data_IF_322077839726
#
_entry.id   IF_322077839726
#
_cell.length_a   1.000
_cell.length_b   1.000
_cell.length_c   1.000
_cell.angle_alpha   90.00
_cell.angle_beta   90.00
_cell.angle_gamma   90.00
#
_symmetry.space_group_name_H-M   'P 1'
#
loop_
_entity.id
_entity.type
_entity.pdbx_description
1 polymer ?
#
# COMPACT_ATOMS: atom_id res chain seq x y z
N UNK A 1 37.52 45.37 63.80
CA UNK A 1 36.53 44.48 63.27
C UNK A 1 36.00 44.45 61.82
N UNK A 2 36.62 43.64 60.87
CA UNK A 2 36.14 44.07 59.36
C UNK A 2 35.14 43.11 58.93
N UNK A 3 34.10 43.01 58.65
CA UNK A 3 33.04 42.69 57.92
C UNK A 3 33.29 42.41 56.36
N UNK A 4 33.81 40.97 56.20
CA UNK A 4 34.00 40.76 54.49
C UNK A 4 32.55 40.10 54.34
N UNK A 5 31.87 40.45 53.06
CA UNK A 5 31.06 40.63 52.80
C UNK A 5 31.14 39.45 51.55
N UNK A 6 30.74 38.02 50.97
CA UNK A 6 30.85 37.32 50.30
C UNK A 6 29.19 37.71 49.19
N UNK A 7 29.71 37.49 47.80
CA UNK A 7 28.87 38.74 46.89
C UNK A 7 28.49 36.99 46.41
N UNK A 8 27.11 36.06 46.48
CA UNK A 8 27.32 34.93 45.70
C UNK A 8 26.88 35.20 44.18
N UNK A 9 27.52 35.40 42.88
CA UNK A 9 27.14 35.61 41.75
C UNK A 9 26.60 33.92 41.37
N UNK A 10 24.99 34.26 41.44
CA UNK A 10 24.16 33.15 40.63
C UNK A 10 24.14 33.29 38.71
N UNK A 11 25.11 32.39 38.30
CA UNK A 11 24.92 32.35 37.00
C UNK A 11 23.59 31.23 36.82
N UNK A 12 22.87 32.01 35.63
CA UNK A 12 21.55 31.46 35.45
C UNK A 12 21.96 30.40 34.24
N UNK A 13 22.28 29.56 33.45
CA UNK A 13 22.05 28.61 32.46
C UNK A 13 21.13 28.62 31.75
N UNK A 14 20.81 29.38 30.77
CA UNK A 14 19.45 29.46 29.96
C UNK A 14 19.84 28.09 29.00
N UNK A 15 19.15 26.87 29.57
CA UNK A 15 19.10 26.14 28.52
C UNK A 15 18.51 26.29 27.25
N UNK A 16 19.10 26.48 26.18
CA UNK A 16 18.02 26.74 24.98
C UNK A 16 17.49 25.29 24.21
N UNK A 17 15.51 25.47 24.64
CA UNK A 17 15.65 23.97 24.23
C UNK A 17 15.73 24.13 22.52
N UNK A 18 15.95 23.81 21.84
CA UNK A 18 15.95 23.75 20.42
C UNK A 18 14.55 23.08 20.17
N UNK A 19 13.85 24.10 19.88
CA UNK A 19 12.49 23.91 19.24
C UNK A 19 12.72 22.72 17.89
N UNK A 20 12.45 21.60 17.56
CA UNK A 20 12.17 20.76 16.54
C UNK A 20 11.90 22.16 15.54
N UNK A 21 12.58 22.27 14.23
CA UNK A 21 12.14 23.53 13.43
C UNK A 21 11.23 22.58 12.35
N UNK A 22 10.22 23.47 12.34
CA UNK A 22 8.88 23.25 11.86
C UNK A 22 9.50 23.03 9.73
N UNK A 23 10.53 22.41 9.51
CA UNK A 23 11.23 22.46 8.42
C UNK A 23 10.22 21.71 7.60
N UNK A 24 8.99 22.64 6.38
CA UNK A 24 8.61 22.23 5.41
C UNK A 24 8.93 21.19 4.88
N UNK A 25 7.80 20.33 4.65
CA UNK A 25 8.30 18.82 4.07
C UNK A 25 8.86 18.76 2.57
N UNK A 26 10.40 18.25 2.44
CA UNK A 26 11.42 19.00 1.21
C UNK A 26 10.46 17.86 0.21
N UNK A 27 9.85 17.61 -1.02
CA UNK A 27 9.38 17.01 -1.96
C UNK A 27 10.49 17.22 -3.02
N UNK A 28 10.86 15.99 -3.50
CA UNK A 28 11.88 15.97 -5.30
C UNK A 28 11.16 14.98 -5.94
N UNK A 29 11.14 15.13 -7.74
CA UNK A 29 10.64 14.17 -8.22
C UNK A 29 12.03 13.74 -8.30
N UNK A 30 12.02 12.19 -8.50
CA UNK A 30 13.31 11.66 -8.88
C UNK A 30 12.99 10.34 -10.00
N UNK A 31 11.94 10.60 -10.69
CA UNK A 31 11.88 9.76 -11.72
C UNK A 31 10.55 10.10 -12.24
N UNK A 32 10.33 10.60 -13.71
CA UNK A 32 9.03 10.92 -14.44
C UNK A 32 9.09 10.18 -16.12
N UNK A 33 7.73 10.24 -16.50
CA UNK A 33 7.36 9.79 -17.72
C UNK A 33 6.75 8.14 -17.92
N UNK A 34 6.21 7.63 -16.30
CA UNK A 34 6.31 6.93 -16.34
C UNK A 34 4.41 6.77 -16.51
N UNK A 35 4.38 5.25 -17.27
CA UNK A 35 2.68 4.74 -17.27
C UNK A 35 1.63 3.71 -16.22
N UNK A 36 1.08 4.90 -15.45
CA UNK A 36 0.17 4.06 -14.44
C UNK A 36 1.20 3.38 -13.70
N UNK A 37 2.13 3.87 -12.84
CA UNK A 37 2.72 3.35 -12.08
C UNK A 37 1.65 2.87 -10.52
N UNK A 38 2.08 1.55 -10.40
CA UNK A 38 0.85 1.29 -9.53
C UNK A 38 1.78 0.56 -7.80
N UNK A 39 2.78 -0.29 -8.26
CA UNK A 39 3.96 -0.81 -6.66
C UNK A 39 4.73 -0.46 -6.66
N UNK A 40 5.14 0.03 -5.78
CA UNK A 40 6.93 -0.04 -5.44
C UNK A 40 7.40 -0.77 -4.26
N UNK A 41 8.72 -1.01 -5.01
CA UNK A 41 9.17 -1.95 -3.95
C UNK A 41 10.92 -1.63 -3.98
N UNK A 42 11.35 -1.35 -2.68
CA UNK A 42 13.02 -1.48 -2.57
C UNK A 42 13.57 -2.82 -2.41
N UNK A 43 14.87 -2.94 -3.44
CA UNK A 43 15.49 -3.76 -2.67
C UNK A 43 16.27 -3.65 -1.97
N UNK A 44 16.86 -4.51 -1.37
CA UNK A 44 18.64 -3.99 -0.53
C UNK A 44 19.45 -3.24 -1.11
N UNK A 45 19.63 -3.37 -2.37
CA UNK A 45 20.66 -3.18 -2.97
C UNK A 45 20.23 -1.28 -3.40
N UNK A 46 19.12 -1.04 -2.81
CA UNK A 46 18.62 0.35 -2.86
C UNK A 46 18.08 0.64 -4.53
N UNK A 47 17.99 -0.86 -5.19
CA UNK A 47 17.13 0.08 -6.80
C UNK A 47 15.31 -0.05 -6.13
N UNK A 48 15.03 0.68 -6.97
CA UNK A 48 13.56 0.97 -6.49
C UNK A 48 12.86 0.02 -7.94
N UNK A 49 12.01 -1.24 -7.57
CA UNK A 49 11.28 -1.68 -8.90
C UNK A 49 9.71 -1.24 -8.95
N UNK A 50 9.29 -1.08 -10.13
CA UNK A 50 8.23 -0.37 -9.81
C UNK A 50 7.20 -0.88 -11.24
N UNK A 51 6.06 -1.48 -10.94
CA UNK A 51 5.15 -1.90 -11.79
C UNK A 51 4.30 -0.67 -12.74
N UNK A 52 4.42 -0.75 -13.78
CA UNK A 52 3.40 -0.16 -14.51
C UNK A 52 2.09 -0.75 -14.74
N UNK A 53 0.99 -0.26 -14.84
CA UNK A 53 -0.12 -1.01 -14.91
C UNK A 53 -0.75 -1.81 -16.42
N UNK A 54 0.40 -0.77 -17.94
CA UNK A 54 0.22 -1.30 -18.92
C UNK A 54 0.97 -3.26 -19.21
N UNK A 55 1.58 -3.62 -18.21
CA UNK A 55 2.06 -4.77 -18.06
C UNK A 55 3.94 -5.04 -17.47
N UNK A 56 4.68 -3.31 -17.50
CA UNK A 56 6.06 -3.45 -17.24
C UNK A 56 6.58 -3.80 -15.95
N UNK A 57 7.59 -3.85 -15.75
CA UNK A 57 8.63 -4.03 -14.53
C UNK A 57 9.43 -2.66 -14.55
N UNK A 58 9.39 -1.74 -14.34
CA UNK A 58 10.44 -0.93 -14.64
C UNK A 58 11.75 -0.76 -12.80
N UNK A 59 12.79 -0.25 -13.16
CA UNK A 59 13.94 -0.48 -12.02
C UNK A 59 14.36 1.37 -12.52
N UNK A 60 14.51 1.90 -11.24
CA UNK A 60 14.88 2.79 -10.97
C UNK A 60 16.41 2.45 -10.27
N UNK A 61 17.58 3.04 -10.59
CA UNK A 61 18.64 2.93 -10.40
C UNK A 61 19.96 3.98 -10.45
N UNK A 62 20.14 4.13 -9.21
CA UNK A 62 20.95 6.23 -8.78
C UNK A 62 20.37 7.00 -9.23
N UNK A 63 18.61 6.95 -8.93
CA UNK A 63 18.60 8.29 -9.32
C UNK A 63 17.95 8.04 -10.86
N UNK A 64 17.82 7.18 -11.79
CA UNK A 64 17.83 7.23 -13.00
C UNK A 64 16.88 5.81 -12.96
N UNK A 65 15.71 6.10 -13.91
CA UNK A 65 15.21 4.95 -14.76
C UNK A 65 15.85 4.88 -15.96
N UNK A 66 15.79 3.08 -15.49
CA UNK A 66 16.23 2.31 -16.28
C UNK A 66 15.42 2.52 -17.65
N UNK A 67 16.26 2.46 -18.97
CA UNK A 67 15.38 2.59 -20.50
C UNK A 67 14.43 1.82 -20.71
N UNK A 68 15.13 0.46 -20.39
CA UNK A 68 14.35 -0.60 -21.07
C UNK A 68 13.48 -1.17 -19.75
N UNK A 69 12.64 -1.98 -19.36
CA UNK A 69 11.38 -2.47 -18.50
C UNK A 69 12.29 -3.96 -18.08
N UNK A 70 12.48 -4.24 -17.38
CA UNK A 70 13.07 -5.83 -17.10
C UNK A 70 12.34 -6.56 -17.41
N UNK A 71 10.92 -6.77 -17.64
CA UNK A 71 9.68 -8.00 -17.62
C UNK A 71 8.61 -6.47 -18.38
N UNK A 72 8.07 -7.49 -19.18
CA UNK A 72 6.52 -7.07 -19.74
C UNK A 72 5.94 -8.05 -20.19
N UNK A 73 4.72 -8.58 -19.01
CA UNK A 73 3.87 -9.23 -18.61
C UNK A 73 2.44 -9.15 -19.95
N UNK A 74 1.70 -10.16 -20.34
CA UNK A 74 0.61 -10.02 -21.02
C UNK A 74 -0.35 -10.25 -20.21
N UNK A 75 -0.91 -8.88 -19.65
CA UNK A 75 -1.80 -8.46 -18.74
C UNK A 75 -3.42 -7.39 -19.60
N UNK A 76 -4.40 -7.86 -18.94
CA UNK A 76 -5.61 -7.05 -19.34
C UNK A 76 -5.76 -5.99 -18.43
N UNK A 77 -5.07 -4.67 -18.70
CA UNK A 77 -5.25 -3.24 -18.75
C UNK A 77 -6.21 -2.98 -18.72
N UNK A 78 -7.61 -3.21 -18.64
CA UNK A 78 -8.66 -2.71 -18.63
C UNK A 78 -9.25 -2.00 -17.34
N UNK A 79 -9.96 -1.12 -17.49
CA UNK A 79 -10.82 0.09 -16.06
C UNK A 79 -9.53 -0.09 -14.94
N UNK A 80 -9.17 -0.24 -14.05
CA UNK A 80 -8.74 -0.46 -12.85
C UNK A 80 -7.08 -1.69 -13.01
N UNK A 81 -7.58 -3.24 -13.75
CA UNK A 81 -6.71 -4.00 -13.49
C UNK A 81 -5.64 -3.68 -14.49
N UNK A 82 -4.53 -4.87 -14.80
CA UNK A 82 -3.42 -4.56 -15.35
C UNK A 82 -1.93 -5.13 -14.37
N UNK A 83 -0.97 -4.98 -15.13
CA UNK A 83 0.02 -5.10 -13.35
C UNK A 83 -0.26 -4.36 -12.39
N UNK A 84 -0.40 -4.86 -11.15
CA UNK A 84 -0.61 -4.10 -10.15
C UNK A 84 0.44 -4.41 -8.68
N UNK A 85 -0.07 -5.82 -8.46
CA UNK A 85 1.24 -5.41 -6.89
C UNK A 85 1.88 -6.00 -7.45
N UNK A 86 3.47 -5.48 -5.90
CA UNK A 86 4.44 -6.31 -6.37
C UNK A 86 5.21 -6.48 -4.34
N UNK A 87 6.32 -7.09 -4.75
CA UNK A 87 6.97 -7.54 -3.67
C UNK A 87 8.22 -8.14 -4.12
N UNK A 88 9.40 -8.06 -2.96
CA UNK A 88 10.79 -8.74 -3.35
C UNK A 88 10.29 -9.82 -2.25
N UNK A 89 11.39 -10.87 -2.45
CA UNK A 89 11.55 -11.89 -1.47
C UNK A 89 12.32 -11.11 -0.20
N UNK A 90 11.98 -11.72 0.80
CA UNK A 90 12.79 -11.40 2.19
C UNK A 90 14.17 -11.49 1.55
N UNK A 91 14.23 -12.70 0.58
CA UNK A 91 16.05 -13.46 0.49
C UNK A 91 16.40 -12.90 -1.32
N UNK A 92 15.59 -11.62 -1.33
CA UNK A 92 15.89 -11.21 -2.80
C UNK A 92 17.27 -10.90 -3.17
N UNK A 93 18.19 -10.63 -2.01
CA UNK A 93 19.02 -10.57 -2.93
C UNK A 93 20.37 -12.12 -3.98
N UNK A 94 19.59 -13.07 -3.48
CA UNK A 94 20.12 -14.51 -3.02
C UNK A 94 18.80 -15.60 -4.49
N UNK A 95 17.64 -15.35 -3.85
CA UNK A 95 16.89 -15.38 -4.91
C UNK A 95 16.15 -15.18 -6.21
N UNK A 96 16.02 -13.70 -6.37
CA UNK A 96 15.65 -13.06 -7.28
C UNK A 96 14.26 -12.83 -7.36
N UNK A 97 13.88 -13.48 -7.01
CA UNK A 97 11.92 -13.55 -6.37
C UNK A 97 11.13 -12.19 -6.75
N UNK A 98 10.51 -12.33 -7.57
CA UNK A 98 9.51 -10.89 -7.22
C UNK A 98 8.07 -11.53 -7.64
N UNK A 99 7.47 -10.93 -6.76
CA UNK A 99 5.84 -11.74 -6.72
C UNK A 99 5.22 -10.51 -7.25
N UNK A 100 4.39 -10.77 -8.44
CA UNK A 100 3.46 -9.88 -8.84
C UNK A 100 1.61 -10.16 -9.05
N UNK A 101 0.96 -9.19 -8.70
CA UNK A 101 -0.73 -9.41 -9.03
C UNK A 101 -0.71 -8.81 -10.11
N UNK A 102 -1.68 -9.24 -11.23
CA UNK A 102 -2.41 -9.05 -12.36
C UNK A 102 -3.46 -9.27 -13.01
N UNK A 103 -4.43 -8.99 -13.60
CA UNK A 103 -5.33 -8.78 -14.05
C UNK A 103 -4.83 -9.65 -15.48
N UNK A 104 -5.83 -10.47 -16.16
CA UNK A 104 -5.69 -11.22 -17.31
C UNK A 104 -7.15 -11.46 -17.79
N UNK A 105 -7.32 -11.90 -19.50
CA UNK A 105 -8.38 -12.58 -20.02
C UNK A 105 -8.52 -13.69 -19.87
N UNK A 106 -9.23 -14.60 -19.30
CA UNK A 106 -9.86 -15.78 -19.67
C UNK A 106 -11.02 -15.88 -20.30
N UNK A 107 -11.75 -17.16 -20.55
CA UNK A 107 -12.65 -17.66 -20.64
C UNK A 107 -13.47 -17.27 -19.84
N UNK A 108 -14.31 -16.40 -20.11
CA UNK A 108 -15.73 -15.81 -19.14
C UNK A 108 -15.71 -14.40 -18.68
N UNK A 109 -14.39 -13.72 -18.88
CA UNK A 109 -13.88 -12.68 -18.29
C UNK A 109 -12.77 -12.17 -17.60
N UNK A 110 -12.75 -11.48 -16.82
CA UNK A 110 -11.33 -11.06 -16.42
C UNK A 110 -11.08 -11.33 -14.88
N UNK A 111 -10.03 -12.24 -14.86
CA UNK A 111 -9.14 -12.63 -13.50
C UNK A 111 -8.16 -12.26 -13.15
N UNK A 112 -8.03 -12.46 -12.00
CA UNK A 112 -6.47 -11.70 -11.35
C UNK A 112 -5.81 -12.82 -10.86
N UNK A 113 -4.31 -12.81 -10.95
CA UNK A 113 -3.71 -14.01 -10.96
C UNK A 113 -2.24 -13.37 -9.79
N UNK A 114 -1.66 -14.66 -8.59
CA UNK A 114 -0.44 -14.21 -8.48
C UNK A 114 0.25 -15.03 -8.98
N UNK A 115 1.81 -14.52 -8.88
CA UNK A 115 2.58 -15.10 -9.53
C UNK A 115 3.73 -14.85 -9.30
N UNK A 116 4.98 -15.50 -9.40
CA UNK A 116 6.17 -14.94 -9.07
C UNK A 116 7.33 -15.47 -10.55
N UNK A 117 8.20 -14.36 -10.37
CA UNK A 117 9.31 -14.19 -11.51
C UNK A 117 10.82 -13.82 -11.02
N UNK A 118 11.37 -14.76 -11.62
CA UNK A 118 12.72 -14.80 -11.16
C UNK A 118 14.02 -13.87 -11.78
N UNK A 119 14.39 -12.43 -11.09
CA UNK A 119 15.51 -11.97 -12.11
C UNK A 119 16.61 -12.57 -12.02
N UNK A 120 17.20 -12.88 -13.68
CA UNK A 120 18.70 -13.24 -13.71
C UNK A 120 18.91 -12.39 -15.04
N UNK A 121 20.26 -11.39 -15.01
CA UNK A 121 20.87 -11.05 -15.89
C UNK A 121 20.21 -9.97 -16.18
N UNK A 122 19.24 -9.42 -15.30
CA UNK A 122 18.98 -8.00 -15.60
C UNK A 122 17.24 -8.04 -16.35
N UNK A 123 16.96 -9.45 -16.22
CA UNK A 123 15.33 -9.89 -16.74
C UNK A 123 14.98 -10.24 -16.16
N UNK A 124 13.80 -9.90 -15.57
CA UNK A 124 12.80 -11.02 -15.11
C UNK A 124 11.76 -11.79 -16.09
N UNK A 125 11.78 -13.06 -15.49
CA UNK A 125 11.34 -14.25 -16.09
C UNK A 125 10.80 -15.35 -15.54
N UNK A 126 10.69 -16.46 -16.14
CA UNK A 126 10.49 -18.04 -15.69
C UNK A 126 9.22 -17.79 -14.31
N UNK A 127 8.01 -17.58 -15.24
CA UNK A 127 6.85 -16.87 -13.84
C UNK A 127 6.63 -18.69 -13.70
N UNK A 128 6.14 -18.63 -12.33
CA UNK A 128 5.25 -19.35 -11.70
C UNK A 128 3.90 -18.89 -11.03
N UNK A 129 3.00 -19.57 -11.15
CA UNK A 129 1.62 -19.42 -10.73
C UNK A 129 1.77 -19.79 -9.40
N UNK A 130 1.09 -18.74 -8.23
CA UNK A 130 1.12 -19.37 -7.39
C UNK A 130 -0.34 -19.20 -6.61
N UNK A 131 -1.08 -18.51 -7.38
CA UNK A 131 -2.87 -18.21 -6.88
C UNK A 131 -3.36 -17.93 -8.24
N UNK A 132 -4.33 -18.74 -9.29
CA UNK A 132 -4.93 -18.37 -10.33
C UNK A 132 -6.44 -18.32 -10.09
N UNK A 133 -7.21 -17.60 -11.16
CA UNK A 133 -9.34 -17.75 -11.04
C UNK A 133 -9.37 -17.22 -9.88
N UNK A 134 -8.51 -15.86 -9.53
CA UNK A 134 -9.24 -15.01 -8.34
C UNK A 134 -9.72 -13.88 -9.09
N UNK A 135 -11.52 -14.06 -8.55
CA UNK A 135 -12.58 -12.98 -8.91
C UNK A 135 -11.48 -11.73 -9.79
N UNK A 136 -11.57 -11.75 -10.92
CA UNK A 136 -11.60 -10.09 -11.33
C UNK A 136 -12.94 -9.64 -12.39
N UNK A 137 -12.43 -8.33 -12.05
CA UNK A 137 -13.58 -7.38 -13.14
C UNK A 137 -12.73 -5.58 -13.37
N UNK A 138 -13.63 -4.50 -13.91
CA UNK A 138 -13.10 -3.78 -14.78
C UNK A 138 -12.41 -3.08 -13.63
N UNK A 139 -13.22 -3.21 -12.32
CA UNK A 139 -13.16 -2.53 -11.08
C UNK A 139 -12.79 -3.31 -10.24
N UNK A 140 -12.38 -3.20 -8.67
CA UNK A 140 -12.22 -4.03 -7.57
C UNK A 140 -11.26 -4.56 -7.41
N UNK A 141 -10.00 -4.87 -8.28
CA UNK A 141 -9.08 -5.95 -8.66
C UNK A 141 -8.09 -5.94 -7.11
N UNK A 142 -7.95 -5.35 -6.18
CA UNK A 142 -7.26 -5.07 -5.17
C UNK A 142 -5.82 -5.78 -5.39
N UNK A 143 -5.70 -6.47 -5.25
CA UNK A 143 -3.98 -6.79 -5.73
C UNK A 143 -2.37 -6.07 -5.25
N UNK A 144 -2.58 -5.62 -3.36
CA UNK A 144 -1.50 -5.19 -2.86
C UNK A 144 -1.03 -6.46 -2.53
N UNK A 145 0.40 -6.58 -2.79
CA UNK A 145 1.32 -7.48 -2.28
C UNK A 145 2.04 -7.18 -1.55
N UNK A 146 2.46 -7.75 -0.13
CA UNK A 146 3.39 -7.43 0.86
C UNK A 146 3.60 -8.62 1.50
N UNK A 147 5.64 -8.83 1.92
CA UNK A 147 5.85 -9.86 3.02
C UNK A 147 5.44 -9.47 4.19
N UNK A 148 4.98 -10.05 5.17
CA UNK A 148 5.22 -9.92 6.79
C UNK A 148 5.53 -10.36 7.50
N UNK A 149 5.73 -9.57 8.95
CA UNK A 149 6.99 -10.28 9.73
C UNK A 149 7.34 -11.35 9.86
N UNK A 150 6.47 -12.32 9.17
CA UNK A 150 5.87 -14.33 9.99
C UNK A 150 6.73 -14.32 8.48
N UNK A 151 7.53 -14.09 7.52
CA UNK A 151 7.73 -14.38 6.29
C UNK A 151 7.04 -14.79 5.01
N UNK A 152 5.62 -14.49 5.79
CA UNK A 152 3.94 -15.19 4.84
C UNK A 152 3.90 -13.86 4.02
N UNK A 153 3.22 -14.25 2.30
CA UNK A 153 2.91 -13.51 1.44
C UNK A 153 1.35 -13.06 1.57
N UNK A 154 1.36 -12.12 2.07
CA UNK A 154 0.03 -11.07 1.92
C UNK A 154 -0.50 -10.47 1.01
N UNK A 155 -1.80 -10.78 0.41
CA UNK A 155 -2.15 -9.82 -0.44
C UNK A 155 -3.75 -9.93 -0.51
N UNK A 156 -4.03 -8.54 -1.00
CA UNK A 156 -5.83 -7.95 -1.29
C UNK A 156 -5.92 -8.26 -2.70
N UNK A 157 -7.70 -8.37 -2.00
CA UNK A 157 -8.39 -8.94 -3.89
C UNK A 157 -9.84 -8.08 -3.44
N UNK A 158 -10.59 -7.66 -4.52
CA UNK A 158 -11.45 -6.78 -4.36
C UNK A 158 -12.71 -8.09 -4.44
N UNK A 159 -13.93 -7.11 -4.47
CA UNK A 159 -14.96 -7.93 -4.28
C UNK A 159 -15.23 -8.56 -5.57
N UNK A 160 -14.36 -7.71 -6.57
CA UNK A 160 -14.68 -8.12 -8.42
C UNK A 160 -15.84 -7.56 -9.19
N UNK A 161 -16.31 -6.38 -8.36
CA UNK A 161 -17.88 -5.73 -8.55
C UNK A 161 -19.30 -6.73 -8.31
N UNK A 162 -18.68 -7.65 -7.73
CA UNK A 162 -19.50 -8.63 -6.93
C UNK A 162 -19.32 -8.63 -5.52
N UNK A 163 -20.42 -7.88 -4.83
CA UNK A 163 -20.19 -7.46 -3.67
C UNK A 163 -20.47 -8.52 -2.89
N UNK A 164 -21.28 -9.96 -3.48
CA UNK A 164 -21.67 -10.41 -1.92
C UNK A 164 -20.46 -11.43 -2.10
N UNK A 165 -19.94 -11.27 -2.84
CA UNK A 165 -18.69 -12.50 -2.88
C UNK A 165 -17.45 -12.41 -1.83
N UNK A 166 -17.84 -10.76 -1.37
CA UNK A 166 -16.71 -10.30 -0.08
C UNK A 166 -17.10 -11.61 0.84
N UNK A 167 -18.12 -12.30 1.19
CA UNK A 167 -19.00 -12.97 2.74
C UNK A 167 -18.55 -13.94 2.27
N UNK A 168 -18.42 -14.73 1.16
CA UNK A 168 -18.45 -15.83 0.70
C UNK A 168 -17.13 -16.35 1.27
N UNK A 169 -16.91 -17.96 1.93
CA UNK A 169 -15.26 -18.21 2.09
C UNK A 169 -15.31 -19.53 0.94
N UNK A 170 -16.08 -19.61 -0.21
CA UNK A 170 -16.14 -20.42 -1.02
C UNK A 170 -15.48 -19.98 -2.40
N UNK A 171 -15.31 -18.20 -2.17
CA UNK A 171 -14.68 -17.27 -3.30
C UNK A 171 -13.82 -16.53 -2.55
N UNK A 172 -12.30 -16.38 -3.56
CA UNK A 172 -10.82 -15.32 -3.12
C UNK A 172 -11.40 -14.12 -3.50
N UNK A 173 -12.68 -13.75 -3.88
CA UNK A 173 -12.80 -11.80 -4.00
C UNK A 173 -13.42 -11.31 -2.57
N UNK A 174 -12.94 -10.06 -2.20
CA UNK A 174 -13.16 -9.39 -0.90
C UNK A 174 -12.37 -9.93 0.36
N UNK A 175 -11.35 -10.08 -0.09
CA UNK A 175 -10.24 -10.99 0.88
C UNK A 175 -9.15 -10.15 1.10
N UNK A 176 -8.39 -10.37 2.36
CA UNK A 176 -6.92 -10.85 2.33
C UNK A 176 -6.86 -12.11 2.49
N UNK A 177 -5.87 -12.59 1.67
CA UNK A 177 -5.45 -13.66 1.45
C UNK A 177 -3.76 -13.95 2.21
N UNK A 178 -3.52 -15.38 2.67
CA UNK A 178 -1.52 -15.43 3.10
C UNK A 178 -1.23 -17.14 2.58
N UNK A 179 -0.08 -16.80 2.53
CA UNK A 179 0.24 -17.59 1.79
C UNK A 179 1.71 -17.86 1.91
N UNK A 180 2.43 -19.27 2.22
CA UNK A 180 3.37 -19.53 1.81
C UNK A 180 4.38 -19.05 0.68
N UNK A 181 5.56 -18.33 0.61
CA UNK A 181 6.30 -18.20 -0.71
C UNK A 181 6.44 -18.95 -1.70
N UNK A 182 6.09 -20.03 -1.68
CA UNK A 182 6.13 -21.05 -2.21
C UNK A 182 4.64 -21.68 -2.95
N UNK A 183 3.60 -20.85 -2.50
CA UNK A 183 2.29 -21.19 -2.83
C UNK A 183 1.50 -21.89 -1.98
N UNK A 184 2.03 -22.41 -1.20
CA UNK A 184 1.17 -23.15 -0.32
C UNK A 184 0.40 -22.32 1.00
N UNK A 185 -0.54 -23.44 0.99
CA UNK A 185 -1.33 -22.61 2.47
C UNK A 185 -0.49 -23.18 4.10
N UNK A 186 -0.26 -21.66 5.05
CA UNK A 186 0.27 -22.19 6.03
C UNK A 186 -0.43 -22.61 6.79
N UNK A 187 -0.54 -23.64 7.76
CA UNK A 187 -0.92 -24.73 8.75
C UNK A 187 -2.00 -23.78 9.87
N UNK A 188 -1.00 -22.47 9.99
CA UNK A 188 -1.51 -21.50 10.92
C UNK A 188 -2.86 -20.58 10.35
N UNK A 189 -3.01 -20.72 9.13
CA UNK A 189 -4.11 -19.77 8.68
C UNK A 189 -5.84 -19.77 9.33
N UNK A 190 -6.41 -18.86 9.65
CA UNK A 190 -7.26 -19.09 10.50
C UNK A 190 -8.56 -19.93 10.04
N UNK A 191 -8.52 -19.94 8.74
CA UNK A 191 -9.52 -20.87 7.83
C UNK A 191 -8.49 -22.31 7.60
N UNK A 192 -8.75 -23.26 7.50
CA UNK A 192 -7.54 -24.68 7.64
C UNK A 192 -7.98 -24.82 5.78
N UNK A 193 -6.81 -25.27 5.38
CA UNK A 193 -6.74 -25.61 4.06
C UNK A 193 -7.05 -24.57 2.62
N UNK A 194 -7.54 -22.86 3.59
CA UNK A 194 -7.62 -22.24 2.64
C UNK A 194 -6.75 -20.81 2.98
N UNK A 195 -6.78 -20.08 1.80
CA UNK A 195 -5.67 -19.03 1.66
C UNK A 195 -6.18 -18.04 2.78
N UNK A 196 -7.65 -17.80 2.34
CA UNK A 196 -8.53 -16.77 3.34
C UNK A 196 -7.40 -16.12 4.70
N UNK A 197 -7.35 -14.88 4.92
CA UNK A 197 -7.01 -14.89 6.22
C UNK A 197 -7.90 -13.84 6.89
N UNK A 198 -8.19 -13.01 6.07
CA UNK A 198 -9.55 -12.11 6.68
C UNK A 198 -10.69 -12.04 5.22
N UNK A 199 -11.99 -11.79 5.47
CA UNK A 199 -13.19 -11.73 4.54
C UNK A 199 -14.04 -10.28 4.79
N UNK A 200 -15.12 -9.90 3.89
CA UNK A 200 -15.70 -8.65 3.77
C UNK A 200 -15.38 -7.72 3.44
N UNK A 201 -14.12 -7.63 2.82
CA UNK A 201 -13.45 -6.56 1.83
C UNK A 201 -14.26 -6.28 0.63
N UNK A 202 -14.09 -4.73 0.16
CA UNK A 202 -14.66 -4.61 -0.59
C UNK A 202 -13.50 -4.04 -1.39
N UNK A 203 -12.23 -3.27 -1.74
CA UNK A 203 -11.05 -3.38 -2.19
C UNK A 203 -10.07 -2.60 -1.73
N UNK A 204 -9.52 -3.52 -0.85
CA UNK A 204 -8.49 -3.07 -0.24
C UNK A 204 -7.11 -2.76 -1.24
N UNK A 205 -6.20 -1.79 -0.66
CA UNK A 205 -4.73 -1.30 -1.87
C UNK A 205 -4.29 -1.36 -1.10
N UNK A 206 -3.72 -1.09 0.02
CA UNK A 206 -2.56 -0.92 0.84
C UNK A 206 -2.78 -2.13 1.86
N UNK A 207 -1.73 -2.34 2.47
CA UNK A 207 -1.11 -3.05 3.47
C UNK A 207 0.28 -2.83 3.96
N UNK A 208 0.43 -2.24 5.66
CA UNK A 208 1.69 -2.61 6.08
C UNK A 208 1.74 -2.90 7.32
N UNK A 209 2.81 -3.33 8.14
CA UNK A 209 2.59 -3.54 9.43
C UNK A 209 3.73 -2.35 10.21
N UNK A 210 3.05 -2.18 11.57
CA UNK A 210 3.26 -0.95 12.40
C UNK A 210 4.75 -1.84 12.84
N UNK A 211 5.34 -1.08 14.37
CA UNK A 211 6.73 -1.63 14.65
C UNK A 211 6.14 -2.73 15.67
N UNK A 212 4.75 -3.11 16.22
CA UNK A 212 4.54 -3.89 16.95
C UNK A 212 3.99 -5.25 15.89
N UNK A 213 4.08 -5.30 15.02
CA UNK A 213 3.77 -6.51 14.05
C UNK A 213 1.73 -6.66 13.61
N UNK A 214 1.64 -5.49 13.86
CA UNK A 214 0.24 -5.21 13.63
C UNK A 214 -0.15 -5.05 12.16
N UNK A 215 -1.16 -5.77 11.50
CA UNK A 215 -1.01 -5.51 10.31
C UNK A 215 -2.87 -4.27 10.08
N UNK A 216 -2.12 -3.57 8.93
CA UNK A 216 -3.15 -2.77 8.82
C UNK A 216 -3.37 -2.40 7.17
N UNK A 217 -4.71 -2.57 6.95
CA UNK A 217 -5.08 -2.24 5.23
C UNK A 217 -5.97 -1.11 4.95
N UNK A 218 -5.70 -0.24 3.68
CA UNK A 218 -6.74 0.66 3.48
C UNK A 218 -7.45 0.37 2.68
N UNK A 219 -8.65 0.63 2.66
CA UNK A 219 -9.45 0.11 1.97
C UNK A 219 -10.74 1.74 1.21
N UNK A 220 -11.09 1.23 -0.08
CA UNK A 220 -12.15 2.20 -0.65
C UNK A 220 -13.43 1.50 -0.14
N UNK A 221 -14.16 2.66 0.34
CA UNK A 221 -15.71 2.49 0.34
C UNK A 221 -16.76 2.56 -0.38
N UNK A 222 -17.66 2.75 -0.40
CA UNK A 222 -18.92 2.56 -1.57
C UNK A 222 -18.85 3.97 -2.37
N UNK A 223 -19.03 3.54 -3.79
CA UNK A 223 -19.02 4.53 -5.00
C UNK A 223 -20.37 5.30 -4.85
N UNK A 224 -20.46 6.11 -5.26
CA UNK A 224 -21.95 6.47 -5.64
C UNK A 224 -22.15 7.62 -4.88
N UNK A 225 -23.57 7.17 -4.74
CA UNK A 225 -24.62 8.46 -3.16
C UNK A 225 -25.38 7.13 -2.43
N UNK A 226 -24.69 6.93 -0.81
CA UNK A 226 -23.62 8.03 -0.35
C UNK A 226 -22.47 7.41 -0.63
N UNK A 227 -21.38 8.57 -0.85
CA UNK A 227 -20.25 7.72 -1.75
C UNK A 227 -19.25 8.21 0.04
N UNK A 228 -18.01 7.59 -0.45
CA UNK A 228 -16.99 7.76 0.79
C UNK A 228 -17.01 6.70 1.53
N UNK A 229 -17.13 6.88 2.78
CA UNK A 229 -16.75 5.84 4.05
C UNK A 229 -15.21 4.75 3.64
N UNK A 230 -14.39 5.56 3.48
CA UNK A 230 -13.21 4.99 2.58
C UNK A 230 -12.24 4.68 4.30
N UNK A 231 -11.86 3.47 4.38
CA UNK A 231 -11.55 3.25 5.63
C UNK A 231 -9.95 2.67 6.11
N UNK A 232 -9.15 2.39 7.03
CA UNK A 232 -8.08 2.28 7.59
C UNK A 232 -8.38 0.94 8.76
N UNK A 233 -8.12 0.18 8.30
CA UNK A 233 -8.33 -1.32 8.85
C UNK A 233 -7.42 -1.54 9.99
N UNK A 234 -7.61 -2.20 11.30
CA UNK A 234 -6.59 -3.02 11.88
C UNK A 234 -6.83 -4.53 11.92
N UNK A 235 -5.96 -5.22 10.66
CA UNK A 235 -6.45 -6.74 10.24
C UNK A 235 -5.56 -7.58 11.19
N UNK A 236 -6.92 -8.45 11.57
CA UNK A 236 -7.01 -9.63 12.17
C UNK A 236 -7.50 -11.13 12.22
N UNK A 237 -6.91 -12.31 12.32
CA UNK A 237 -6.92 -13.37 11.56
C UNK A 237 -8.16 -14.23 11.57
N UNK A 238 -8.96 -14.29 11.27
CA UNK A 238 -10.17 -15.11 10.97
C UNK A 238 -11.29 -13.54 10.82
N UNK A 239 -11.21 -12.87 10.84
CA UNK A 239 -12.48 -11.50 11.02
C UNK A 239 -12.65 -11.35 9.78
N UNK A 240 -14.05 -10.93 10.17
CA UNK A 240 -15.23 -10.37 8.67
C UNK A 240 -15.08 -8.41 8.83
N UNK A 241 -14.94 -8.06 7.77
CA UNK A 241 -14.96 -6.27 8.09
C UNK A 241 -16.20 -5.98 7.10
N UNK A 242 -17.33 -7.14 7.22
CA UNK A 242 -18.76 -6.33 7.28
C UNK A 242 -19.16 -6.42 5.59
N UNK A 243 -18.36 -5.66 4.51
CA UNK A 243 -18.94 -5.37 3.15
C UNK A 243 -19.79 -6.76 2.58
N UNK A 244 -20.47 -6.86 1.70
CA UNK A 244 -21.33 -5.46 1.38
C UNK A 244 -22.63 -5.04 3.05
N UNK A 245 -22.10 -5.46 3.82
CA UNK A 245 -23.66 -5.82 4.74
C UNK A 245 -23.58 -4.57 6.11
N UNK A 246 -22.33 -3.95 5.99
CA UNK A 246 -21.59 -2.45 6.48
C UNK A 246 -20.16 -1.95 5.98
N UNK A 247 -20.28 -1.14 5.88
CA UNK A 247 -19.40 0.12 5.97
C UNK A 247 -19.05 0.90 6.78
N UNK A 248 -18.15 1.85 6.87
CA UNK A 248 -17.40 2.99 7.88
C UNK A 248 -18.02 2.31 9.59
N UNK A 249 -18.61 3.32 10.14
CA UNK A 249 -18.49 2.60 11.77
C UNK A 249 -19.95 2.80 12.19
N UNK A 250 -20.27 1.83 13.05
CA UNK A 250 -21.47 1.90 13.74
C UNK A 250 -22.24 0.49 12.88
N UNK A 251 -21.72 -0.46 12.94
CA UNK A 251 -21.58 -1.69 12.55
C UNK A 251 -22.27 -2.67 13.51
N UNK A 252 -22.60 -4.02 13.39
CA UNK A 252 -23.07 -5.21 13.85
C UNK A 252 -21.70 -6.06 14.61
N UNK A 253 -21.71 -6.04 16.42
CA UNK A 253 -20.70 -6.69 16.59
C UNK A 253 -20.47 -7.66 15.89
N UNK A 254 -20.57 -8.61 15.23
CA UNK A 254 -19.76 -9.39 14.36
C UNK A 254 -18.69 -9.26 13.38
N UNK A 255 -19.29 -7.89 12.96
CA UNK A 255 -17.63 -7.36 12.00
C UNK A 255 -16.34 -6.60 12.66
N UNK A 256 -15.54 -6.41 11.96
CA UNK A 256 -14.59 -5.73 12.44
C UNK A 256 -14.69 -4.22 11.94
N UNK A 257 -14.96 -3.10 13.20
CA UNK A 257 -14.93 -1.93 12.55
C UNK A 257 -13.74 -0.82 12.48
N UNK A 258 -13.36 -0.17 11.41
CA UNK A 258 -12.38 0.81 11.09
C UNK A 258 -11.46 1.71 12.34
N UNK A 259 -10.40 1.32 12.59
CA UNK A 259 -10.07 2.45 13.26
C UNK A 259 -9.98 4.30 12.95
N UNK A 260 -9.93 4.20 11.57
CA UNK A 260 -10.41 5.31 10.95
C UNK A 260 -11.20 4.93 9.46
N UNK A 261 -12.66 5.64 9.66
CA UNK A 261 -13.15 6.63 8.69
C UNK A 261 -13.21 7.45 7.93
N UNK A 262 -13.21 7.90 6.41
CA UNK A 262 -13.51 9.13 5.92
C UNK A 262 -14.80 9.92 6.06
N UNK A 263 -16.00 9.12 6.72
CA UNK A 263 -16.89 10.05 6.74
C UNK A 263 -17.68 9.33 4.95
N UNK A 264 -18.49 10.44 4.77
CA UNK A 264 -18.93 10.97 3.26
C UNK A 264 -18.42 11.66 2.56
N UNK A 265 -16.68 12.10 3.08
CA UNK A 265 -15.55 11.88 1.86
C UNK A 265 -14.67 11.55 1.42
N UNK A 266 -14.37 11.48 0.00
CA UNK A 266 -13.84 10.04 -0.25
C UNK A 266 -12.02 10.01 -0.64
N UNK A 267 -11.56 9.57 -0.30
CA UNK A 267 -9.99 9.62 -0.08
C UNK A 267 -9.44 9.01 -1.65
N UNK A 268 -10.44 7.55 -1.55
CA UNK A 268 -9.81 5.99 -2.29
C UNK A 268 -8.44 6.07 -2.49
N UNK A 269 -8.23 5.33 -1.06
CA UNK A 269 -6.97 5.28 -0.39
C UNK A 269 -6.55 3.80 -1.03
N UNK A 270 -5.33 3.95 -1.43
CA UNK A 270 -3.86 3.14 -2.02
C UNK A 270 -3.34 2.39 -1.38
N UNK A 271 -2.07 2.73 -1.63
CA UNK A 271 -0.81 1.69 -0.85
C UNK A 271 -0.75 2.92 0.02
N UNK A 272 0.18 2.06 1.48
CA UNK A 272 0.08 2.55 2.41
C UNK A 272 1.57 2.06 2.98
N UNK A 273 2.55 3.20 3.78
CA UNK A 273 3.45 2.17 4.77
C UNK A 273 3.58 3.14 6.29
N UNK A 274 4.06 2.16 6.82
CA UNK A 274 3.88 2.43 8.41
C UNK A 274 5.06 2.48 8.95
N UNK A 275 5.88 4.49 9.32
CA UNK A 275 6.90 4.50 10.31
C UNK A 275 6.96 5.52 11.05
N UNK A 276 7.81 5.42 11.83
CA UNK A 276 7.73 6.46 13.15
C UNK A 276 6.38 6.44 13.86
N UNK A 277 5.37 5.50 13.75
CA UNK A 277 4.36 5.78 14.72
C UNK A 277 3.84 6.69 13.86
N UNK A 278 3.35 6.37 12.67
CA UNK A 278 2.37 6.94 11.67
C UNK A 278 2.02 6.16 10.57
N UNK A 279 1.09 5.86 10.00
CA UNK A 279 0.84 5.57 8.45
C UNK A 279 0.45 6.68 7.57
N UNK A 280 0.97 6.61 6.84
CA UNK A 280 0.89 7.58 5.34
C UNK A 280 0.06 6.68 4.37
N UNK A 281 -0.66 7.15 3.69
CA UNK A 281 -1.88 6.29 3.25
C UNK A 281 -1.96 7.53 1.67
N UNK A 282 -1.07 6.86 0.89
CA UNK A 282 -1.53 7.41 -0.94
C UNK A 282 -3.09 7.44 -1.35
N UNK A 283 -3.58 8.59 -1.49
CA UNK A 283 -4.90 9.02 -1.90
C UNK A 283 -5.28 9.37 -3.19
N UNK A 284 -6.20 8.43 -3.95
CA UNK A 284 -6.20 8.71 -5.16
C UNK A 284 -6.95 9.85 -6.04
N UNK A 285 -8.84 9.81 -5.57
CA UNK A 285 -9.47 10.74 -5.71
C UNK A 285 -9.20 12.07 -4.65
N UNK A 286 -8.73 11.45 -3.28
CA UNK A 286 -8.49 12.67 -1.83
C UNK A 286 -7.34 13.81 -2.43
N UNK A 287 -6.14 12.96 -3.81
CA UNK A 287 -5.06 13.29 -4.14
C UNK A 287 -3.90 14.39 -3.12
N UNK A 288 -3.97 13.70 -1.91
CA UNK A 288 -3.40 14.10 -0.93
C UNK A 288 -2.95 12.48 -0.51
N UNK A 289 -1.54 12.94 0.45
CA UNK A 289 -0.82 11.47 1.14
C UNK A 289 -1.58 11.72 2.65
N UNK A 290 -2.55 11.00 3.31
CA UNK A 290 -2.94 11.31 4.70
C UNK A 290 -1.45 10.87 5.67
N UNK A 291 -1.47 10.98 6.52
CA UNK A 291 -0.63 10.88 7.64
C UNK A 291 -1.58 11.04 8.90
N UNK A 292 -1.49 9.74 9.17
CA UNK A 292 -2.14 8.99 10.65
C UNK A 292 -1.59 8.69 11.56
N UNK A 293 -1.07 9.15 12.38
CA UNK A 293 -0.80 9.25 13.84
C UNK A 293 -1.28 7.73 14.21
N UNK A 294 -0.80 6.85 14.68
CA UNK A 294 -0.99 5.20 15.57
C UNK A 294 -0.87 5.31 17.17
N UNK A 295 -1.28 5.25 17.98
CA UNK A 295 -1.10 5.26 19.24
C UNK A 295 -0.79 3.60 19.55
N UNK A 296 -0.12 3.23 21.10
CA UNK A 296 0.24 1.72 21.15
C UNK A 296 -0.36 1.16 20.89
N UNK A 297 -2.08 0.67 21.35
CA UNK A 297 -3.11 0.24 20.99
C UNK A 297 -3.33 -0.16 19.42
N UNK A 298 -2.70 0.58 18.46
CA UNK A 298 -2.95 0.67 17.31
C UNK A 298 -4.38 2.07 16.81
N UNK A 299 -4.63 2.40 17.81
CA UNK A 299 -6.19 3.43 17.60
C UNK A 299 -5.33 4.66 16.84
N UNK A 300 -6.25 5.41 16.15
CA UNK A 300 -5.57 6.56 15.57
C UNK A 300 -5.76 8.00 16.31
N UNK A 301 -4.84 8.50 16.67
CA UNK A 301 -4.52 9.55 17.50
C UNK A 301 -4.52 10.96 16.44
N UNK A 302 -4.49 11.37 15.29
CA UNK A 302 -4.10 12.36 14.95
C UNK A 302 -4.19 11.68 12.88
N UNK A 303 -5.03 12.48 12.22
CA UNK A 303 -5.07 12.85 10.78
C UNK A 303 -4.76 13.90 10.30
N UNK A 304 -3.64 14.18 9.47
CA UNK A 304 -2.98 15.10 8.49
C UNK A 304 -3.16 15.18 7.09
N UNK A 305 -3.11 16.20 6.32
CA UNK A 305 -3.03 15.93 4.99
C UNK A 305 -1.68 16.37 4.61
N UNK A 306 -0.81 15.79 3.36
CA UNK A 306 -0.12 15.93 3.20
C UNK A 306 0.16 16.07 1.71
N UNK A 307 0.87 17.24 0.65
CA UNK A 307 0.85 17.20 -0.81
C UNK A 307 -0.77 17.49 -1.34
N UNK A 308 -1.34 18.27 -0.67
CA UNK A 308 -2.91 18.31 -0.87
C UNK A 308 -2.96 19.02 -2.38
N UNK A 309 -3.80 18.67 -3.12
CA UNK A 309 -3.90 19.25 -4.75
C UNK A 309 -2.46 18.91 -5.64
N UNK A 310 -0.71 18.54 -5.05
CA UNK A 310 -0.32 19.30 -5.30
C UNK A 310 0.60 18.54 -6.47
N UNK A 311 0.10 17.11 -6.61
CA UNK A 311 0.92 16.15 -7.35
C UNK A 311 -0.37 15.01 -8.31
N UNK A 312 -1.99 15.68 -7.97
CA UNK A 312 -2.62 14.78 -8.32
C UNK A 312 -3.07 13.78 -7.67
N UNK A 313 -3.63 12.47 -8.15
CA UNK A 313 -3.55 11.23 -7.62
C UNK A 313 -2.20 9.88 -7.26
N UNK A 314 -2.02 10.20 -5.41
CA UNK A 314 -1.06 9.57 -5.63
C UNK A 314 -1.30 7.93 -4.96
N UNK A 315 -0.80 7.02 -5.83
CA UNK A 315 -1.03 5.79 -6.36
C UNK A 315 -0.48 4.53 -4.73
N UNK A 316 1.11 4.94 -4.22
CA UNK A 316 1.91 4.23 -3.85
C UNK A 316 2.73 4.90 -2.62
N UNK A 317 2.85 4.39 -1.66
CA UNK A 317 3.70 4.99 -0.71
C UNK A 317 4.53 3.86 -0.48
N UNK A 318 6.27 4.38 0.29
CA UNK A 318 7.08 3.29 0.62
C UNK A 318 7.89 3.79 1.21
N UNK A 319 8.40 3.13 2.22
CA UNK A 319 9.92 3.86 3.11
C UNK A 319 10.97 3.07 2.57
N UNK A 320 11.88 4.31 1.55
CA UNK A 320 13.23 4.15 1.54
C UNK A 320 14.55 3.77 2.10
N UNK A 321 15.60 3.21 1.77
CA UNK A 321 16.61 3.44 2.43
C UNK A 321 17.47 3.72 3.17
N UNK A 322 16.81 5.49 2.59
CA UNK A 322 17.27 6.55 3.14
C UNK A 322 16.40 7.47 4.40
N UNK A 323 15.22 6.28 4.93
CA UNK A 323 14.07 6.97 5.48
C UNK A 323 13.11 7.84 5.02
N UNK A 324 13.53 8.52 3.52
CA UNK A 324 12.62 9.32 3.21
C UNK A 324 11.17 8.39 2.52
N UNK A 325 10.43 8.71 2.37
CA UNK A 325 8.77 8.32 1.34
C UNK A 325 8.81 8.50 0.17
N UNK A 326 8.95 7.22 -0.73
CA UNK A 326 8.77 7.24 -1.98
C UNK A 326 7.35 7.16 -2.34
N UNK A 327 6.50 7.61 -3.59
CA UNK A 327 5.61 8.10 -3.85
C UNK A 327 5.43 8.37 -5.46
N UNK A 328 4.44 7.08 -5.89
CA UNK A 328 3.70 7.48 -7.28
C UNK A 328 2.92 8.28 -7.08
N UNK A 329 2.85 8.53 -7.98
CA UNK A 329 1.47 9.38 -8.83
C UNK A 329 0.60 8.43 -9.86
N UNK A 330 -0.57 8.99 -10.34
CA UNK A 330 -1.66 7.90 -10.95
C UNK A 330 -2.66 8.98 -11.64
N UNK A 331 -1.66 9.90 -12.32
CA UNK A 331 -2.50 11.16 -12.97
C UNK A 331 -2.50 10.39 -14.56
N UNK A 332 -2.23 9.67 -15.38
CA UNK A 332 -2.62 9.26 -16.18
C UNK A 332 -3.36 7.57 -16.36
N UNK A 333 -4.40 7.68 -15.29
CA UNK A 333 -5.00 6.18 -15.41
C UNK A 333 -6.42 6.52 -15.83
N UNK A 334 -6.75 7.63 -16.23
CA UNK A 334 -8.16 7.94 -16.95
C UNK A 334 -9.06 8.45 -16.01
N UNK A 335 -8.50 8.79 -14.82
CA UNK A 335 -9.93 9.76 -13.50
C UNK A 335 -8.88 11.05 -13.04
N UNK A 336 -7.32 11.24 -14.03
CA UNK A 336 -6.74 12.11 -13.29
C UNK A 336 -6.31 13.27 -14.38
N UNK A 337 -5.80 14.17 -13.67
CA UNK A 337 -5.20 15.08 -14.90
C UNK A 337 -3.86 15.46 -15.20
N UNK A 338 -3.62 14.39 -16.36
CA UNK A 338 -2.02 14.58 -15.92
C UNK A 338 -1.21 15.98 -16.39
N UNK A 339 -0.33 16.15 -16.01
CA UNK A 339 1.08 16.82 -16.47
C UNK A 339 1.70 16.37 -17.05
N UNK A 340 2.64 17.03 -18.10
CA UNK A 340 3.58 16.82 -19.42
C UNK A 340 4.24 15.43 -18.65
N UNK A 341 4.44 16.10 -17.88
CA UNK A 341 6.04 14.99 -16.93
C UNK A 341 5.15 13.89 -16.59
N UNK A 342 4.20 13.56 -15.89
CA UNK A 342 3.15 12.48 -15.41
C UNK A 342 3.76 10.92 -15.92
N UNK A 343 3.40 10.14 -15.24
CA UNK A 343 3.35 10.20 -14.04
C UNK A 343 4.78 9.91 -13.17
N UNK A 344 4.92 10.46 -12.02
CA UNK A 344 6.17 10.44 -11.79
C UNK A 344 6.58 10.01 -9.79
N UNK A 345 7.83 9.42 -9.45
CA UNK A 345 7.75 9.49 -8.82
C UNK A 345 8.61 10.48 -7.81
N UNK A 346 7.88 10.64 -6.34
CA UNK A 346 8.26 11.71 -5.40
C UNK A 346 9.22 11.14 -4.48
N UNK A 347 10.10 12.27 -3.85
CA UNK A 347 10.70 11.10 -2.72
C UNK A 347 10.18 12.85 -1.59
N UNK A 348 9.66 12.46 -0.11
CA UNK A 348 9.62 13.69 0.54
C UNK A 348 10.34 12.96 1.81
N UNK A 349 11.13 13.61 2.21
CA UNK A 349 11.38 14.18 3.69
C UNK A 349 10.48 14.66 4.48
N UNK A 350 9.39 14.08 5.29
CA UNK A 350 8.84 14.61 6.09
C UNK A 350 9.07 15.38 7.42
#
# INVERSE_FOLDING_TARGET
MSIVSAAIVLLLAALLAVRPSDAQPRVTVVASGLEVPWALAFAPDGRLFITERPGRIRVLRDGRLDPQPIATLPVAAHGEGGLMGLALDPAFPQSGRLYVCYTMSKRGGLVNRLAVLTLREGRAGDERVLVDDIPGARVHDGCRVKFGPDGKLYFTTGDAAESHLAQRQDSLAGKILRINADGSVPADNPFPGSPIYTLGHRNSQGLAWDAAGRLFASEHGPSGFPGGHDELNLIRPGRNYGWPEVYGRGGQARFEEPVLESGSRTWAPSGMAITGGFAYIAALRGQQLLRVGLAADGSVTKVTSLLEGAYGRLRDVVVGPDGALYIATSNRNGRGSPATDDDRILRLVP
#
